data_IF_978441755880
#
_entry.id   IF_978441755880
#
_cell.length_a   1.000
_cell.length_b   1.000
_cell.length_c   1.000
_cell.angle_alpha   90.00
_cell.angle_beta   90.00
_cell.angle_gamma   90.00
#
_symmetry.space_group_name_H-M   'P 1'
#
loop_
_entity.id
_entity.type
_entity.pdbx_description
1 polymer ?
#
# COMPACT_ATOMS: atom_id res chain seq x y z
N UNK A 1 43.49 -15.99 -57.40
CA UNK A 1 41.96 -16.02 -56.56
C UNK A 1 41.88 -14.09 -55.95
N UNK A 2 41.44 -13.89 -56.43
CA UNK A 2 41.42 -12.37 -56.46
C UNK A 2 39.96 -12.03 -55.84
N UNK A 3 40.40 -12.44 -54.31
CA UNK A 3 39.05 -11.47 -53.48
C UNK A 3 38.80 -10.18 -53.89
N UNK A 4 37.29 -10.21 -54.23
CA UNK A 4 36.90 -8.91 -54.77
C UNK A 4 37.02 -7.39 -53.81
N UNK A 5 37.74 -6.68 -53.74
CA UNK A 5 38.10 -5.47 -52.96
C UNK A 5 36.25 -5.22 -52.28
N UNK A 6 35.96 -4.84 -52.97
CA UNK A 6 34.47 -4.52 -53.07
C UNK A 6 33.28 -5.01 -52.08
N UNK A 7 33.83 -6.89 -52.16
CA UNK A 7 33.09 -7.37 -50.98
C UNK A 7 33.68 -7.22 -49.55
N UNK A 8 35.10 -6.84 -49.70
CA UNK A 8 35.63 -6.93 -48.01
C UNK A 8 35.23 -5.56 -47.54
N UNK A 9 35.34 -4.56 -48.10
CA UNK A 9 34.66 -3.43 -47.47
C UNK A 9 33.15 -3.03 -47.39
N UNK A 10 32.23 -3.98 -47.95
CA UNK A 10 31.03 -3.81 -47.31
C UNK A 10 30.56 -4.63 -46.05
N UNK A 11 31.23 -5.49 -45.70
CA UNK A 11 31.31 -6.38 -44.71
C UNK A 11 31.60 -5.73 -43.24
N UNK A 12 33.09 -5.03 -43.61
CA UNK A 12 33.85 -4.18 -42.77
C UNK A 12 32.99 -3.05 -42.28
N UNK A 13 31.83 -2.31 -43.15
CA UNK A 13 30.88 -1.31 -43.16
C UNK A 13 29.59 -1.74 -41.95
N UNK A 14 28.92 -2.66 -42.30
CA UNK A 14 28.23 -3.76 -41.74
C UNK A 14 28.83 -3.92 -40.28
N UNK A 15 29.75 -4.81 -40.50
CA UNK A 15 30.10 -4.96 -38.62
C UNK A 15 30.51 -3.85 -37.49
N UNK A 16 30.62 -2.78 -38.47
CA UNK A 16 30.88 -1.16 -37.64
C UNK A 16 30.02 -0.51 -37.06
N UNK A 17 28.63 -0.93 -37.41
CA UNK A 17 27.78 -0.52 -37.61
C UNK A 17 26.75 -1.12 -36.59
N UNK A 18 27.16 -2.47 -36.28
CA UNK A 18 26.78 -3.84 -35.35
C UNK A 18 26.97 -3.48 -33.78
N UNK A 19 28.13 -2.40 -33.40
CA UNK A 19 28.92 -2.47 -32.21
C UNK A 19 28.37 -0.60 -31.42
N UNK A 20 27.58 -0.02 -32.25
CA UNK A 20 27.42 1.42 -31.69
C UNK A 20 25.76 1.18 -31.00
N UNK A 21 25.27 0.10 -31.28
CA UNK A 21 23.86 0.27 -30.38
C UNK A 21 24.08 -0.29 -28.63
N UNK A 22 24.62 -0.42 -28.14
CA UNK A 22 24.91 0.20 -26.93
C UNK A 22 24.93 0.67 -25.64
N UNK A 23 25.04 2.27 -26.04
CA UNK A 23 25.17 3.24 -24.98
C UNK A 23 23.63 3.78 -24.68
N UNK A 24 22.86 3.59 -25.21
CA UNK A 24 21.54 4.23 -25.70
C UNK A 24 20.97 4.22 -24.47
N UNK A 25 21.05 3.43 -23.08
CA UNK A 25 20.08 3.06 -21.84
C UNK A 25 21.31 3.63 -21.00
N UNK A 26 22.29 4.79 -20.74
CA UNK A 26 22.65 5.09 -19.56
C UNK A 26 21.63 6.04 -19.17
N UNK A 27 20.65 5.44 -19.05
CA UNK A 27 19.73 6.59 -17.81
C UNK A 27 20.31 6.19 -16.48
N UNK A 28 21.13 6.53 -16.35
CA UNK A 28 21.90 7.22 -15.07
C UNK A 28 20.81 7.73 -13.91
N UNK A 29 19.72 6.72 -13.54
CA UNK A 29 18.90 6.87 -12.50
C UNK A 29 20.17 6.23 -11.51
N UNK A 30 21.21 7.04 -10.99
CA UNK A 30 21.54 7.28 -10.04
C UNK A 30 20.40 6.58 -8.71
N UNK A 31 20.84 5.36 -8.15
CA UNK A 31 20.04 4.69 -7.17
C UNK A 31 20.19 5.48 -5.94
N UNK A 32 21.03 6.51 -5.44
CA UNK A 32 20.85 7.81 -4.48
C UNK A 32 19.30 9.37 -4.87
N UNK A 33 19.22 8.88 -6.19
CA UNK A 33 18.75 10.05 -6.03
C UNK A 33 16.78 9.71 -6.16
N UNK A 34 16.76 8.93 -5.98
CA UNK A 34 15.09 7.41 -5.68
C UNK A 34 14.95 7.49 -4.64
N UNK A 35 14.35 8.54 -3.90
CA UNK A 35 13.59 8.01 -2.79
C UNK A 35 11.88 8.08 -2.91
N UNK A 36 11.64 7.08 -2.61
CA UNK A 36 10.16 6.59 -2.57
C UNK A 36 9.33 7.91 -1.42
N UNK A 37 8.21 8.10 -2.05
CA UNK A 37 7.64 9.37 -0.78
C UNK A 37 7.32 8.51 -0.01
N UNK A 38 6.82 9.41 1.10
CA UNK A 38 6.17 8.25 2.47
C UNK A 38 4.66 8.34 2.04
N UNK A 39 4.11 7.55 2.67
CA UNK A 39 2.74 6.82 2.22
C UNK A 39 2.09 7.75 3.28
N UNK A 40 1.28 9.18 2.60
CA UNK A 40 -0.32 9.41 3.56
C UNK A 40 -0.78 8.82 3.24
N UNK A 41 -1.33 8.31 4.50
CA UNK A 41 -2.48 7.29 5.44
C UNK A 41 -3.70 7.98 5.88
N UNK A 42 -3.22 9.40 6.68
CA UNK A 42 -3.80 10.66 7.13
C UNK A 42 -5.30 10.53 6.44
N UNK A 43 -6.39 10.38 7.18
CA UNK A 43 -7.51 10.13 5.77
C UNK A 43 -8.72 10.43 6.66
N UNK A 44 -10.28 10.46 6.39
CA UNK A 44 -11.28 10.16 6.65
C UNK A 44 -11.86 8.77 5.86
N UNK A 45 -11.24 7.44 6.72
CA UNK A 45 -12.08 5.79 6.32
C UNK A 45 -12.87 5.16 6.88
N UNK A 46 -14.37 5.26 5.74
CA UNK A 46 -15.17 4.84 6.03
C UNK A 46 -14.89 3.21 5.39
N UNK A 47 -16.13 2.58 6.22
CA UNK A 47 -15.54 1.26 6.50
C UNK A 47 -17.12 0.74 5.53
N UNK A 48 -16.28 -0.12 4.15
CA UNK A 48 -17.02 -0.02 2.64
C UNK A 48 -17.42 -1.87 2.88
N UNK A 49 -16.62 -2.71 3.74
CA UNK A 49 -16.76 -4.18 3.48
C UNK A 49 -15.93 -4.75 4.80
N UNK A 50 -16.67 -6.17 5.24
CA UNK A 50 -16.46 -6.69 6.11
C UNK A 50 -16.00 -8.35 6.11
N UNK A 51 -15.11 -8.70 5.81
CA UNK A 51 -15.18 -10.40 5.20
C UNK A 51 -14.53 -11.27 6.95
N UNK A 52 -14.97 -12.55 7.00
CA UNK A 52 -14.87 -13.24 8.44
C UNK A 52 -14.27 -14.30 8.05
N UNK A 53 -13.11 -14.89 7.68
CA UNK A 53 -12.49 -16.09 7.01
C UNK A 53 -13.11 -16.53 5.53
N UNK A 54 -13.15 -15.10 4.71
CA UNK A 54 -13.14 -14.89 3.39
C UNK A 54 -14.64 -15.20 2.89
N UNK A 55 -15.83 -15.20 4.18
CA UNK A 55 -17.38 -14.95 3.94
C UNK A 55 -17.32 -13.48 4.50
N UNK A 56 -18.13 -12.89 2.94
CA UNK A 56 -18.93 -11.25 3.33
C UNK A 56 -19.39 -11.42 4.31
N UNK A 57 -19.28 -10.62 5.40
CA UNK A 57 -20.34 -10.67 6.45
C UNK A 57 -20.73 -8.70 6.65
N UNK A 58 -20.44 -8.14 5.55
CA UNK A 58 -20.79 -6.84 5.28
C UNK A 58 -22.39 -5.84 5.68
N UNK A 59 -23.40 -6.98 4.93
CA UNK A 59 -24.63 -6.83 5.22
C UNK A 59 -25.67 -7.21 6.72
N UNK A 60 -24.45 -7.91 7.14
CA UNK A 60 -24.89 -8.68 8.92
C UNK A 60 -25.37 -7.42 9.78
N UNK A 61 -24.77 -6.84 10.03
CA UNK A 61 -24.76 -5.34 10.23
C UNK A 61 -24.50 -3.39 9.70
N UNK A 62 -25.25 -2.68 10.02
CA UNK A 62 -24.29 -1.28 9.54
C UNK A 62 -23.08 -1.25 9.75
N UNK A 63 -22.68 -2.02 9.09
CA UNK A 63 -20.90 -1.19 8.97
C UNK A 63 -20.40 -0.41 8.72
N UNK A 64 -21.06 0.01 7.38
CA UNK A 64 -21.27 1.60 6.43
C UNK A 64 -21.18 2.80 7.28
N UNK A 65 -21.70 3.07 8.66
CA UNK A 65 -21.55 3.77 9.46
C UNK A 65 -20.20 4.02 10.33
N UNK A 66 -19.26 3.23 9.97
CA UNK A 66 -18.52 3.13 10.66
C UNK A 66 -17.10 3.65 9.67
N UNK A 67 -16.61 5.21 10.93
CA UNK A 67 -15.36 5.70 10.14
C UNK A 67 -14.23 5.29 11.16
N UNK A 68 -12.99 5.91 10.59
CA UNK A 68 -11.95 5.40 11.61
C UNK A 68 -11.21 7.03 10.76
N UNK A 69 -10.75 8.13 11.60
CA UNK A 69 -10.61 9.33 10.68
C UNK A 69 -8.87 8.85 11.51
N UNK A 70 -7.82 8.71 10.52
CA UNK A 70 -6.75 9.23 10.56
C UNK A 70 -6.11 10.36 10.53
N UNK A 71 -5.60 10.80 11.60
CA UNK A 71 -4.66 12.74 11.52
C UNK A 71 -3.35 13.11 11.47
N UNK A 72 -3.06 13.94 10.72
CA UNK A 72 -1.73 14.41 10.15
C UNK A 72 -0.66 14.16 11.68
N UNK A 73 -1.66 14.16 12.75
CA UNK A 73 -0.97 14.49 14.03
C UNK A 73 -0.51 12.66 14.85
N UNK A 74 -0.83 11.85 13.99
CA UNK A 74 -0.96 10.63 14.65
C UNK A 74 -1.96 10.25 15.64
N UNK A 75 -3.12 11.08 15.50
CA UNK A 75 -4.37 10.45 16.61
C UNK A 75 -5.14 10.38 15.61
N UNK A 76 -6.15 9.37 16.21
CA UNK A 76 -7.27 9.21 15.39
C UNK A 76 -8.58 9.13 16.34
N UNK A 77 -9.55 9.15 15.35
CA UNK A 77 -10.94 9.26 16.25
C UNK A 77 -11.79 7.76 15.15
N UNK A 78 -12.76 7.45 16.06
CA UNK A 78 -13.76 6.42 16.07
C UNK A 78 -14.74 6.95 15.76
N UNK A 79 -15.91 6.78 14.73
CA UNK A 79 -17.34 7.88 14.24
C UNK A 79 -18.40 6.28 14.45
N UNK A 80 -19.26 6.96 14.80
CA UNK A 80 -20.24 5.46 15.08
C UNK A 80 -19.68 3.91 15.21
N UNK A 81 -19.11 4.15 16.45
CA UNK A 81 -18.46 2.91 16.78
C UNK A 81 -19.19 1.28 16.18
N UNK A 82 -18.77 0.10 16.46
CA UNK A 82 -19.31 -1.07 15.96
C UNK A 82 -17.87 -1.39 16.40
N UNK A 83 -18.36 -2.92 17.10
CA UNK A 83 -16.58 -3.82 17.20
C UNK A 83 -15.60 -4.08 16.16
N UNK A 84 -14.92 -3.19 17.04
CA UNK A 84 -13.35 -3.08 16.31
C UNK A 84 -12.30 -3.50 17.12
N UNK A 85 -11.41 -3.48 16.83
CA UNK A 85 -9.52 -3.80 17.45
C UNK A 85 -9.45 -3.08 18.62
N UNK A 86 -9.94 -1.49 18.49
CA UNK A 86 -10.11 -0.70 19.61
C UNK A 86 -11.25 0.02 19.70
N UNK A 87 -11.61 0.46 21.09
CA UNK A 87 -13.04 1.28 21.70
C UNK A 87 -13.34 2.50 21.55
N UNK A 88 -11.88 3.31 21.66
CA UNK A 88 -11.70 4.72 21.87
C UNK A 88 -11.00 5.75 20.80
N UNK A 89 -10.61 6.75 21.01
CA UNK A 89 -10.00 6.78 20.27
C UNK A 89 -8.35 6.84 21.18
N UNK A 90 -7.44 7.58 20.34
CA UNK A 90 -6.09 7.61 20.26
C UNK A 90 -5.00 7.37 19.65
N UNK A 91 -4.06 7.23 19.50
CA UNK A 91 -2.65 7.32 18.32
C UNK A 91 -2.62 6.21 17.97
N UNK A 92 -2.12 6.51 16.52
CA UNK A 92 -1.74 5.72 15.67
C UNK A 92 -0.22 5.59 15.04
N UNK A 93 -0.09 4.46 14.44
CA UNK A 93 1.45 4.65 14.09
C UNK A 93 1.62 3.52 13.10
N UNK A 94 2.56 3.33 11.95
CA UNK A 94 3.32 2.51 11.11
C UNK A 94 4.64 2.33 11.63
N UNK A 95 4.80 0.94 11.19
CA UNK A 95 5.96 0.24 10.99
C UNK A 95 7.05 1.01 9.88
N UNK A 96 6.53 1.02 9.30
CA UNK A 96 7.19 1.69 8.26
C UNK A 96 6.27 2.82 7.13
N UNK A 97 6.82 4.08 7.16
CA UNK A 97 6.17 5.09 6.56
C UNK A 97 6.01 5.20 4.70
N UNK A 98 7.37 4.12 4.47
CA UNK A 98 6.99 4.40 2.78
C UNK A 98 6.43 2.54 2.43
N UNK A 99 6.78 1.66 3.26
CA UNK A 99 5.96 0.37 2.88
C UNK A 99 5.15 0.08 4.34
N UNK A 100 4.34 0.58 4.83
CA UNK A 100 3.49 -0.07 5.48
C UNK A 100 2.95 -1.38 5.85
N UNK A 101 3.40 -2.21 6.46
CA UNK A 101 2.86 -3.95 6.54
C UNK A 101 1.81 -4.02 8.00
N UNK A 102 2.32 -2.94 9.08
CA UNK A 102 1.80 -2.97 10.02
C UNK A 102 0.59 -1.78 10.24
N UNK A 103 -0.10 -1.19 11.05
CA UNK A 103 -1.00 -0.06 11.97
C UNK A 103 -0.64 -0.80 13.01
N UNK A 104 -0.39 0.46 14.43
CA UNK A 104 -0.68 0.01 15.40
C UNK A 104 -1.65 0.94 16.23
N UNK A 105 -2.69 1.04 17.13
CA UNK A 105 -3.41 2.03 17.65
C UNK A 105 -2.88 1.93 19.05
N UNK A 106 -3.18 2.85 19.69
CA UNK A 106 -2.97 3.31 21.37
C UNK A 106 -3.83 3.84 21.83
N UNK A 107 -5.09 3.54 22.37
CA UNK A 107 -6.40 3.71 22.94
C UNK A 107 -5.87 4.92 24.03
N UNK A 108 -6.68 5.77 24.45
CA UNK A 108 -6.26 7.31 25.17
C UNK A 108 -6.39 5.92 26.50
N UNK A 109 -5.68 6.56 27.35
CA UNK A 109 -5.91 5.74 28.59
C UNK A 109 -4.86 4.45 28.83
N UNK A 110 -4.79 3.80 28.03
CA UNK A 110 -4.59 2.86 27.77
C UNK A 110 -2.73 2.18 28.03
N UNK A 111 -2.13 1.42 27.79
CA UNK A 111 -0.71 1.21 28.57
C UNK A 111 -0.42 0.90 27.27
N UNK A 112 -1.07 -0.78 26.94
CA UNK A 112 -0.81 -1.22 25.70
C UNK A 112 -1.26 -1.05 24.09
N UNK A 113 -0.41 -1.00 23.34
CA UNK A 113 -0.74 -0.66 21.79
C UNK A 113 -1.67 -2.15 21.01
N UNK A 114 -2.31 -2.44 20.20
CA UNK A 114 -3.16 -3.31 19.35
C UNK A 114 -2.33 -2.97 18.06
N UNK A 115 -1.63 -3.83 17.69
CA UNK A 115 -1.15 -4.10 16.09
C UNK A 115 -1.05 -4.67 15.29
N UNK A 116 -1.51 -4.67 14.25
CA UNK A 116 -2.64 -5.61 12.86
C UNK A 116 -1.76 -4.98 11.72
N UNK A 117 -2.42 -6.06 11.21
CA UNK A 117 -2.03 -6.28 9.49
C UNK A 117 -2.76 -4.77 8.52
N UNK A 118 -1.95 -4.19 7.91
CA UNK A 118 -2.83 -2.85 6.92
C UNK A 118 -2.04 -3.60 5.81
N UNK A 119 -3.12 -3.19 4.53
CA UNK A 119 -3.22 -3.15 3.56
C UNK A 119 -3.15 -2.46 2.65
N UNK A 120 -2.88 -1.58 1.04
CA UNK A 120 -3.51 -0.89 0.49
C UNK A 120 -3.88 -1.64 -1.19
N UNK A 121 -5.07 -0.83 -1.72
CA UNK A 121 -4.89 -1.33 -2.75
C UNK A 121 -6.13 -0.07 -3.75
N UNK A 122 -5.94 -0.13 -4.78
CA UNK A 122 -6.24 1.07 -5.76
C UNK A 122 -7.77 0.02 -6.36
N UNK A 123 -8.97 -0.07 -6.22
CA UNK A 123 -10.10 -0.05 -7.42
C UNK A 123 -10.75 1.26 -7.89
N UNK A 124 -11.38 1.22 -9.00
CA UNK A 124 -11.96 2.49 -10.12
C UNK A 124 -11.46 3.59 -9.82
N UNK A 125 -9.74 3.60 -9.70
CA UNK A 125 -9.32 5.00 -9.65
C UNK A 125 -9.41 5.05 -7.82
N UNK A 126 -9.81 4.26 -6.86
CA UNK A 126 -9.91 5.24 -5.28
C UNK A 126 -8.95 4.02 -4.32
N UNK A 127 -8.26 5.00 -3.19
CA UNK A 127 -7.77 4.04 -2.67
C UNK A 127 -8.37 3.79 -1.47
N UNK A 128 -8.35 2.19 -1.20
CA UNK A 128 -8.94 1.24 -0.44
C UNK A 128 -7.64 1.29 0.50
N UNK A 129 -8.16 0.93 2.10
CA UNK A 129 -7.24 0.49 3.17
C UNK A 129 -7.71 -0.82 3.81
N UNK A 130 -7.30 -1.56 3.84
CA UNK A 130 -7.76 -2.92 4.36
C UNK A 130 -7.24 -2.99 5.72
N UNK A 131 -7.81 -3.72 7.15
CA UNK A 131 -7.11 -3.62 8.51
C UNK A 131 -7.57 -5.37 8.45
N UNK A 132 -6.56 -6.02 8.96
CA UNK A 132 -6.78 -7.43 9.52
C UNK A 132 -6.52 -7.83 10.53
N UNK A 133 -7.74 -8.50 11.57
CA UNK A 133 -7.31 -8.62 13.28
C UNK A 133 -7.79 -10.35 13.23
N UNK A 134 -7.12 -11.28 14.37
CA UNK A 134 -7.67 -12.38 14.53
C UNK A 134 -7.73 -12.51 16.01
N UNK A 135 -9.06 -11.84 16.65
CA UNK A 135 -9.08 -11.53 18.02
C UNK A 135 -9.41 -12.91 18.72
N UNK A 136 -8.01 -13.59 19.57
CA UNK A 136 -8.45 -14.85 19.81
C UNK A 136 -7.64 -16.10 19.61
N UNK A 137 -7.91 -16.14 18.28
CA UNK A 137 -7.34 -17.88 17.13
C UNK A 137 -7.09 -17.14 16.32
N UNK A 138 -5.96 -17.74 15.70
CA UNK A 138 -5.56 -17.44 14.15
C UNK A 138 -6.38 -17.39 12.99
N UNK A 139 -7.47 -18.64 13.45
CA UNK A 139 -7.73 -18.88 12.74
C UNK A 139 -9.45 -18.00 12.62
N UNK A 140 -9.61 -17.51 13.30
CA UNK A 140 -10.61 -15.95 13.43
C UNK A 140 -10.14 -14.86 12.73
N UNK A 141 -10.30 -15.01 11.71
CA UNK A 141 -9.86 -13.55 10.65
C UNK A 141 -10.91 -12.68 10.50
N UNK A 142 -10.85 -11.56 10.75
CA UNK A 142 -11.71 -10.46 10.21
C UNK A 142 -10.71 -9.68 9.14
N UNK A 143 -11.36 -9.19 7.98
CA UNK A 143 -10.67 -8.03 7.41
C UNK A 143 -11.57 -6.96 6.79
N UNK A 144 -11.66 -5.97 7.22
CA UNK A 144 -12.22 -4.94 7.80
C UNK A 144 -11.58 -3.73 6.21
N UNK A 145 -12.53 -3.58 5.36
CA UNK A 145 -12.07 -3.12 3.69
C UNK A 145 -12.75 -1.42 3.94
N UNK A 146 -11.71 -0.17 4.03
CA UNK A 146 -12.17 0.65 3.98
C UNK A 146 -12.08 1.83 2.52
N UNK A 147 -12.89 2.32 2.20
CA UNK A 147 -12.72 3.48 1.06
C UNK A 147 -12.19 4.88 1.84
N UNK A 148 -11.66 5.47 1.13
CA UNK A 148 -11.40 6.92 1.67
C UNK A 148 -12.56 8.03 1.05
N UNK A 149 -13.14 8.72 2.04
CA UNK A 149 -14.10 9.85 1.85
C UNK A 149 -13.67 11.27 2.09
N UNK A 150 -13.80 12.11 0.84
CA UNK A 150 -13.92 13.48 1.65
C UNK A 150 -15.23 13.86 1.99
N UNK A 151 -14.76 14.69 2.95
CA UNK A 151 -16.25 15.40 3.85
C UNK A 151 -16.49 16.74 2.64
#
# INVERSE_FOLDING_TARGET
>A
MKLNMRFTVGVFFILAVAVSSCDTFKDEITPEKYSEAVKNIDANWQLSAVSRNGIDITDMMDFKRFHIVLNEDNTYELKNYLPFIVKGNGSWSVDDPIYPFHISFKEDGMENEVKTLIGFRTVDGKRQMTITVSPGCPSNKYVYTFKQVTE
#
